data_IF_908432895528
#
_entry.id   IF_908432895528
#
_cell.length_a   1.000
_cell.length_b   1.000
_cell.length_c   1.000
_cell.angle_alpha   90.00
_cell.angle_beta   90.00
_cell.angle_gamma   90.00
#
_symmetry.space_group_name_H-M   'P 1'
#
loop_
_entity.id
_entity.type
_entity.pdbx_description
1 polymer ?
#
# COMPACT_ATOMS: atom_id res chain seq x y z
N UNK A 1 14.78 18.39 -5.87
CA UNK A 1 13.32 17.39 -5.44
C UNK A 1 13.18 17.28 -6.82
N UNK A 2 12.66 15.78 -7.26
CA UNK A 2 12.24 15.26 -8.86
C UNK A 2 10.39 14.99 -8.35
N UNK A 3 9.86 15.38 -9.73
CA UNK A 3 8.46 15.01 -9.36
C UNK A 3 8.12 15.04 -10.60
N UNK A 4 6.79 14.47 -11.28
CA UNK A 4 5.75 14.03 -12.17
C UNK A 4 4.78 15.28 -12.84
N UNK A 5 4.25 16.00 -11.05
CA UNK A 5 3.37 17.12 -11.18
C UNK A 5 3.10 17.24 -9.83
N UNK A 6 2.59 18.56 -9.33
CA UNK A 6 1.91 19.11 -8.17
C UNK A 6 0.77 19.66 -7.79
N UNK A 7 0.04 19.52 -6.77
CA UNK A 7 -1.23 19.62 -6.62
C UNK A 7 -0.97 20.05 -5.17
N UNK A 8 -1.71 21.12 -4.74
CA UNK A 8 -1.58 21.66 -3.15
C UNK A 8 -2.22 23.04 -3.00
N UNK A 9 -1.98 23.75 -1.96
CA UNK A 9 -2.22 25.16 -1.67
C UNK A 9 -1.33 25.95 -2.58
N UNK A 10 -1.94 27.37 -2.66
CA UNK A 10 -1.23 28.29 -2.72
C UNK A 10 0.44 28.64 -2.44
N UNK A 11 0.87 27.93 -1.06
CA UNK A 11 1.99 28.29 -0.46
C UNK A 11 2.81 27.15 -1.36
N UNK A 12 2.40 25.96 -1.70
CA UNK A 12 3.37 25.19 -2.13
C UNK A 12 3.36 25.66 -3.58
N UNK A 13 2.61 26.26 -5.03
CA UNK A 13 3.23 27.43 -5.89
C UNK A 13 3.74 27.91 -5.91
N UNK A 14 3.46 28.87 -4.49
CA UNK A 14 4.62 29.79 -4.27
C UNK A 14 6.33 29.32 -3.80
N UNK A 15 6.25 28.30 -3.03
CA UNK A 15 7.63 27.43 -3.01
C UNK A 15 8.20 26.84 -4.49
N UNK A 16 7.54 26.48 -5.33
CA UNK A 16 7.71 26.04 -6.45
C UNK A 16 8.51 27.06 -7.71
N UNK A 17 7.45 28.41 -7.54
CA UNK A 17 8.06 29.26 -8.87
C UNK A 17 9.27 29.66 -8.57
N UNK A 18 9.94 29.98 -9.77
CA UNK A 18 11.09 29.48 -10.02
C UNK A 18 12.09 29.09 -8.99
N UNK A 19 11.87 27.96 -8.59
CA UNK A 19 12.76 26.99 -7.45
C UNK A 19 13.70 25.89 -7.80
N UNK A 20 14.95 26.64 -8.49
CA UNK A 20 16.13 25.98 -8.90
C UNK A 20 16.51 24.25 -8.11
N UNK A 21 15.61 24.20 -6.47
CA UNK A 21 16.03 22.75 -6.22
C UNK A 21 14.81 21.48 -6.77
N UNK A 22 13.93 21.96 -7.13
CA UNK A 22 12.92 21.93 -8.22
C UNK A 22 12.82 21.21 -9.37
N UNK A 23 12.94 20.14 -9.94
CA UNK A 23 12.58 19.53 -11.49
C UNK A 23 11.22 18.81 -11.53
N UNK A 24 10.54 19.42 -12.68
CA UNK A 24 9.48 18.58 -13.13
C UNK A 24 10.22 17.53 -14.43
N UNK A 25 10.07 16.45 -14.23
CA UNK A 25 9.96 15.34 -15.15
C UNK A 25 9.07 14.61 -15.82
N UNK A 26 9.10 14.16 -16.99
CA UNK A 26 7.75 13.36 -17.42
C UNK A 26 7.75 11.87 -16.38
N UNK A 27 6.47 11.68 -16.68
CA UNK A 27 5.89 10.45 -15.71
C UNK A 27 6.97 9.16 -16.23
N UNK A 28 6.85 9.16 -17.30
CA UNK A 28 7.74 7.59 -17.42
C UNK A 28 9.22 7.68 -17.23
N UNK A 29 9.99 8.44 -16.76
CA UNK A 29 11.17 8.65 -15.99
C UNK A 29 10.63 8.35 -14.71
N UNK A 30 9.94 8.99 -14.24
CA UNK A 30 10.28 9.59 -12.51
C UNK A 30 9.49 8.33 -12.00
N UNK A 31 8.86 7.82 -12.73
CA UNK A 31 7.61 6.36 -12.56
C UNK A 31 8.26 5.22 -12.91
N UNK A 32 9.75 5.42 -13.59
CA UNK A 32 10.45 4.20 -13.90
C UNK A 32 11.34 3.43 -12.67
N UNK A 33 10.35 2.30 -12.75
CA UNK A 33 10.80 1.61 -11.06
C UNK A 33 12.46 1.40 -11.59
N UNK A 34 12.60 1.57 -13.06
CA UNK A 34 14.15 1.19 -12.98
C UNK A 34 15.30 2.52 -12.68
N UNK A 35 14.58 3.67 -12.47
CA UNK A 35 14.85 4.89 -12.86
C UNK A 35 15.16 5.33 -10.68
N UNK A 36 13.78 4.71 -10.30
CA UNK A 36 13.51 4.88 -8.91
C UNK A 36 14.35 4.16 -8.11
N UNK A 37 14.49 2.69 -8.86
CA UNK A 37 15.52 1.69 -7.87
C UNK A 37 17.17 1.71 -8.25
N UNK A 38 17.60 3.19 -8.72
CA UNK A 38 18.84 4.11 -8.53
C UNK A 38 19.18 4.90 -7.29
N UNK A 39 18.15 5.38 -6.65
CA UNK A 39 18.11 5.89 -5.23
C UNK A 39 18.33 4.74 -4.30
N UNK A 40 19.24 5.35 -3.62
CA UNK A 40 19.67 4.79 -2.10
C UNK A 40 18.45 4.79 -1.20
N UNK A 41 18.09 3.66 0.06
CA UNK A 41 17.41 3.90 0.83
C UNK A 41 15.72 4.88 0.29
N UNK A 42 15.21 4.32 -1.05
CA UNK A 42 13.93 5.26 -1.50
C UNK A 42 12.87 4.60 -0.82
N UNK A 43 12.23 5.64 -0.28
CA UNK A 43 10.75 5.26 0.53
C UNK A 43 9.75 5.62 -0.24
N UNK A 44 9.10 4.58 -0.29
CA UNK A 44 7.51 4.84 -1.27
C UNK A 44 6.06 4.52 -0.04
N UNK A 45 5.75 5.68 -0.24
CA UNK A 45 4.52 5.29 0.58
C UNK A 45 3.06 5.71 0.13
N UNK A 46 2.08 4.98 -0.02
CA UNK A 46 1.03 4.64 -0.57
C UNK A 46 0.18 4.69 0.08
N UNK A 47 -1.48 5.39 0.46
CA UNK A 47 -2.59 4.75 0.79
C UNK A 47 -3.01 3.48 -0.06
N UNK A 48 -3.99 2.94 0.41
CA UNK A 48 -5.15 1.62 -0.05
C UNK A 48 -6.06 1.29 0.42
N UNK A 49 -7.18 0.78 0.01
CA UNK A 49 -8.49 0.74 0.10
C UNK A 49 -8.45 -0.70 0.90
N UNK A 50 -8.06 -1.57 1.08
CA UNK A 50 -7.98 -2.83 1.75
C UNK A 50 -6.86 -3.51 1.45
N UNK A 51 -6.27 -4.49 2.14
CA UNK A 51 -5.60 -5.77 2.04
C UNK A 51 -6.23 -6.87 3.02
N UNK A 52 -5.55 -7.71 1.93
CA UNK A 52 -6.04 -9.70 2.30
C UNK A 52 -5.06 -10.39 3.18
N UNK A 53 -5.44 -11.43 3.41
CA UNK A 53 -4.25 -11.72 4.53
C UNK A 53 -3.17 -12.36 3.21
N UNK A 54 -3.27 -12.50 1.82
CA UNK A 54 -2.08 -13.20 1.42
C UNK A 54 -1.11 -11.80 1.11
N UNK A 55 -1.63 -10.00 1.37
CA UNK A 55 -0.75 -9.08 1.48
C UNK A 55 -1.27 -8.71 -0.21
N UNK A 56 -1.89 -8.89 -0.86
CA UNK A 56 -2.79 -8.31 -2.43
C UNK A 56 -3.46 -6.86 -1.41
N UNK A 57 -3.41 -5.71 -2.71
CA UNK A 57 -3.63 -4.64 -2.00
C UNK A 57 -4.74 -3.84 -3.24
N UNK A 58 -5.73 -3.98 -2.89
CA UNK A 58 -6.57 -2.77 -3.73
C UNK A 58 -6.54 -1.14 -3.37
N UNK A 59 -6.59 -0.52 -4.19
CA UNK A 59 -6.72 0.81 -3.96
C UNK A 59 -7.35 1.44 -5.01
N UNK A 60 -8.53 1.29 -6.43
CA UNK A 60 -8.54 1.58 -6.41
C UNK A 60 -10.58 1.41 -6.64
N UNK A 61 -10.49 0.71 -6.06
CA UNK A 61 -12.53 -0.03 -5.71
C UNK A 61 -12.86 -0.01 -4.66
N UNK A 62 -14.18 0.30 -4.21
CA UNK A 62 -15.11 0.85 -2.69
C UNK A 62 -16.17 0.44 -3.42
N UNK A 63 -17.11 -0.63 -2.75
CA UNK A 63 -18.40 -0.88 -2.70
C UNK A 63 -18.86 -1.25 -4.04
N UNK A 64 -17.68 -2.48 -4.68
CA UNK A 64 -17.93 -2.68 -6.17
C UNK A 64 -17.77 -1.49 -7.30
N UNK A 65 -17.59 -0.43 -6.73
CA UNK A 65 -17.08 0.68 -7.81
C UNK A 65 -16.10 1.44 -7.88
N UNK A 66 -15.41 2.08 -9.28
CA UNK A 66 -14.43 2.35 -9.36
C UNK A 66 -14.13 3.58 -9.39
N UNK A 67 -13.30 4.38 -7.84
CA UNK A 67 -13.23 5.46 -7.22
C UNK A 67 -11.85 6.25 -7.19
N UNK A 68 -10.70 5.20 -8.08
CA UNK A 68 -9.81 5.90 -8.66
C UNK A 68 -9.05 5.27 -9.74
N UNK A 69 -7.73 5.17 -10.23
CA UNK A 69 -6.98 4.33 -11.04
C UNK A 69 -5.53 3.70 -9.95
N UNK A 70 -4.96 2.78 -10.71
CA UNK A 70 -3.69 2.61 -10.25
C UNK A 70 -2.65 3.66 -10.04
N UNK A 71 -2.67 4.38 -10.60
CA UNK A 71 -1.49 5.11 -10.90
C UNK A 71 -0.38 5.54 -10.91
N UNK A 72 0.66 5.83 -9.93
CA UNK A 72 2.23 5.30 -9.98
C UNK A 72 2.22 3.73 -8.48
N UNK A 73 1.49 3.64 -8.13
CA UNK A 73 1.93 2.78 -6.40
C UNK A 73 2.51 2.01 -7.16
N UNK A 74 2.15 1.08 -7.79
CA UNK A 74 2.69 -0.32 -7.93
C UNK A 74 4.15 0.31 -8.76
N UNK A 75 4.62 1.43 -9.46
CA UNK A 75 5.72 1.52 -10.23
C UNK A 75 6.49 1.62 -8.90
N UNK A 76 5.86 2.77 -7.90
CA UNK A 76 6.78 3.03 -6.53
C UNK A 76 7.16 1.64 -5.95
N UNK A 77 6.41 0.83 -5.60
CA UNK A 77 6.33 -0.44 -4.52
C UNK A 77 7.67 -0.95 -5.42
N UNK A 78 7.50 -1.63 -6.56
CA UNK A 78 8.70 -2.53 -7.44
C UNK A 78 10.22 -1.28 -6.90
N UNK A 79 10.09 0.52 -7.70
CA UNK A 79 11.56 0.80 -7.25
C UNK A 79 12.03 1.01 -6.26
N UNK A 80 10.99 1.16 -4.95
CA UNK A 80 11.46 1.14 -3.61
C UNK A 80 12.22 -0.52 -3.31
N UNK A 81 11.49 -1.42 -4.12
CA UNK A 81 12.26 -2.84 -3.92
C UNK A 81 13.35 -3.22 -4.54
N UNK A 82 13.61 -2.24 -5.55
CA UNK A 82 14.90 -2.60 -6.83
C UNK A 82 15.90 -1.38 -6.25
N UNK A 83 15.38 -0.89 -4.75
CA UNK A 83 16.65 0.44 -4.27
C UNK A 83 17.28 -0.48 -3.13
N UNK A 84 18.62 -0.11 -3.04
CA UNK A 84 19.74 -0.48 -2.01
C UNK A 84 19.16 -0.08 -0.70
N UNK A 85 18.60 -0.83 0.16
CA UNK A 85 18.05 -0.84 0.97
C UNK A 85 16.64 0.19 1.75
N UNK A 86 15.69 0.36 0.36
CA UNK A 86 14.72 0.84 0.16
C UNK A 86 13.46 0.19 0.75
N UNK A 87 12.64 0.80 1.01
CA UNK A 87 11.34 0.00 1.57
C UNK A 87 9.57 1.23 1.58
N UNK A 88 8.96 -0.06 0.95
CA UNK A 88 7.68 0.58 0.61
C UNK A 88 6.17 0.15 1.97
N UNK A 89 5.63 1.11 1.55
CA UNK A 89 4.63 1.18 2.96
C UNK A 89 3.42 1.63 2.36
N UNK A 90 2.42 0.70 2.84
CA UNK A 90 0.85 0.13 2.08
C UNK A 90 0.08 0.78 3.70
N UNK A 91 -0.69 2.63 3.38
CA UNK A 91 -0.79 2.57 4.85
C UNK A 91 -2.46 3.21 4.72
N UNK A 92 -3.24 2.20 5.53
CA UNK A 92 -4.67 2.41 5.40
C UNK A 92 -5.19 2.38 7.18
N UNK A 93 -6.52 3.22 7.51
CA UNK A 93 -6.87 2.47 8.35
C UNK A 93 -7.46 1.67 8.60
N UNK A 94 -7.27 1.02 10.01
CA UNK A 94 -7.77 -0.50 9.91
C UNK A 94 -9.54 -1.09 9.66
N UNK A 95 -10.14 0.14 9.66
CA UNK A 95 -11.68 -0.05 9.64
C UNK A 95 -11.88 1.15 8.41
N UNK A 96 -13.51 1.16 8.11
CA UNK A 96 -14.22 2.14 7.84
C UNK A 96 -14.60 3.53 8.73
N UNK A 97 -14.61 4.28 8.60
CA UNK A 97 -14.88 5.40 9.82
C UNK A 97 -16.04 5.55 10.66
N UNK A 98 -16.86 4.61 10.55
CA UNK A 98 -17.91 4.01 11.32
C UNK A 98 -17.55 3.16 12.11
N UNK A 99 -16.32 2.50 12.13
CA UNK A 99 -15.47 0.90 12.50
C UNK A 99 -16.47 0.05 12.23
N UNK A 100 -17.36 -0.26 11.11
CA UNK A 100 -18.27 -0.76 10.32
C UNK A 100 -17.87 -2.43 10.22
N UNK A 101 -16.91 -2.06 9.27
CA UNK A 101 -16.17 -2.63 8.26
C UNK A 101 -14.86 -2.88 8.79
N UNK A 102 -14.33 -3.85 8.33
CA UNK A 102 -12.38 -3.90 8.61
C UNK A 102 -12.09 -3.71 7.42
N UNK A 103 -10.69 -3.34 6.80
CA UNK A 103 -10.26 -3.22 5.81
C UNK A 103 -9.08 -3.83 5.74
N UNK A 104 -8.48 -4.38 6.55
CA UNK A 104 -7.37 -5.80 6.96
C UNK A 104 -8.87 -6.78 6.36
N UNK A 105 -8.50 -7.74 5.33
CA UNK A 105 -9.65 -8.43 4.82
C UNK A 105 -9.19 -10.01 4.67
N UNK A 106 -10.13 -11.05 4.99
CA UNK A 106 -9.75 -12.42 4.49
C UNK A 106 -9.30 -12.53 3.11
N UNK A 107 -9.93 -12.26 2.12
CA UNK A 107 -10.13 -11.76 0.91
C UNK A 107 -10.85 -10.21 0.17
N UNK A 108 -9.78 -9.84 -0.69
CA UNK A 108 -10.53 -8.62 -0.84
C UNK A 108 -11.91 -8.62 -1.24
N UNK A 109 -12.54 -7.62 -1.47
CA UNK A 109 -13.77 -7.82 -1.69
C UNK A 109 -14.14 -8.33 -3.03
N UNK A 110 -15.38 -8.71 -3.33
CA UNK A 110 -15.78 -9.88 -4.75
C UNK A 110 -15.93 -8.41 -5.82
N UNK A 111 -15.05 -8.60 -6.86
CA UNK A 111 -14.95 -7.97 -7.72
C UNK A 111 -14.29 -6.65 -7.90
N UNK A 112 -13.00 -6.30 -6.64
CA UNK A 112 -11.83 -5.56 -6.27
C UNK A 112 -10.96 -6.22 -7.32
N UNK A 113 -10.55 -4.84 -7.73
CA UNK A 113 -9.10 -4.92 -8.33
C UNK A 113 -7.51 -5.14 -7.54
N UNK A 114 -6.89 -5.77 -7.93
CA UNK A 114 -5.55 -6.20 -7.51
C UNK A 114 -4.90 -4.97 -7.69
N UNK A 115 -4.91 -3.81 -7.25
CA UNK A 115 -3.37 -2.85 -7.30
C UNK A 115 -2.12 -2.54 -7.48
N UNK A 116 -1.54 -3.50 -6.60
CA UNK A 116 -0.76 -4.10 -5.82
C UNK A 116 -0.72 -5.40 -5.74
N UNK A 117 0.21 -6.34 -6.22
CA UNK A 117 0.25 -7.92 -6.19
C UNK A 117 1.15 -7.93 -4.79
N UNK A 118 0.01 -9.08 -4.44
CA UNK A 118 1.21 -9.54 -3.17
C UNK A 118 2.66 -9.73 -3.31
N UNK A 119 3.53 -9.66 -4.23
CA UNK A 119 4.86 -9.71 -4.16
C UNK A 119 5.49 -9.35 -4.35
N UNK A 120 4.83 -7.14 -4.63
CA UNK A 120 5.39 -6.31 -4.74
C UNK A 120 5.26 -5.52 -3.30
N UNK A 121 4.07 -5.85 -2.12
CA UNK A 121 3.93 -5.36 -0.67
C UNK A 121 4.98 -5.82 -0.22
N UNK A 122 5.57 -4.30 0.20
CA UNK A 122 6.90 -5.20 1.28
C UNK A 122 5.70 -4.85 3.13
N UNK A 123 5.52 -3.46 3.24
CA UNK A 123 5.05 -3.45 4.47
C UNK A 123 3.95 -2.56 4.80
N UNK A 124 2.50 -3.20 5.51
CA UNK A 124 1.69 -2.74 5.66
C UNK A 124 1.46 -1.65 6.66
N UNK A 125 0.76 -0.52 6.72
CA UNK A 125 0.84 0.15 7.97
C UNK A 125 -0.48 0.14 8.33
N UNK A 126 -1.19 0.60 9.59
CA UNK A 126 -2.53 0.81 10.37
C UNK A 126 -2.30 1.60 11.37
N UNK A 127 -3.34 2.27 12.54
CA UNK A 127 -3.06 2.64 13.45
C UNK A 127 -2.57 2.01 14.52
N UNK A 128 -2.84 0.25 14.47
CA UNK A 128 -2.32 -0.28 15.40
C UNK A 128 -1.08 -1.03 15.22
N UNK A 129 -0.07 -0.84 14.24
CA UNK A 129 0.90 -1.29 14.00
C UNK A 129 1.69 -1.31 12.17
N UNK A 130 2.22 -1.97 11.94
CA UNK A 130 3.74 -2.33 10.68
C UNK A 130 3.16 -4.26 10.71
N UNK A 131 2.54 -4.34 9.76
CA UNK A 131 3.17 -5.09 9.02
C UNK A 131 4.01 -5.87 8.37
N UNK A 132 5.58 -6.60 8.69
CA UNK A 132 6.39 -6.61 7.28
C UNK A 132 6.09 -7.80 6.77
N UNK A 133 5.59 -7.68 4.94
CA UNK A 133 5.01 -9.35 4.56
C UNK A 133 6.52 -9.74 3.19
N UNK A 134 7.16 -8.78 3.10
CA UNK A 134 8.03 -9.28 2.27
C UNK A 134 9.15 -10.51 2.31
N UNK A 135 9.49 -11.50 2.07
CA UNK A 135 9.76 -12.93 2.28
C UNK A 135 9.24 -13.68 2.74
N UNK A 136 7.99 -13.31 3.44
CA UNK A 136 7.09 -14.14 4.60
C UNK A 136 6.29 -15.26 3.97
N UNK A 137 5.79 -16.15 4.34
CA UNK A 137 5.14 -17.09 3.86
C UNK A 137 3.87 -16.48 4.08
N UNK A 138 2.87 -17.04 3.44
CA UNK A 138 0.90 -16.84 3.71
C UNK A 138 0.72 -16.55 4.98
N UNK A 139 1.01 -17.72 5.40
CA UNK A 139 0.63 -18.30 7.08
C UNK A 139 1.40 -16.92 7.87
N UNK A 140 2.43 -16.56 7.57
CA UNK A 140 2.94 -15.21 8.59
C UNK A 140 2.49 -13.85 8.07
N UNK A 141 1.83 -13.67 6.86
CA UNK A 141 1.52 -12.54 6.30
C UNK A 141 0.31 -12.44 7.02
N UNK A 142 -0.56 -13.80 6.78
CA UNK A 142 -1.70 -13.56 7.91
C UNK A 142 -1.96 -13.06 9.25
N UNK A 143 -0.91 -13.87 9.91
CA UNK A 143 -0.75 -13.22 11.77
C UNK A 143 -0.41 -11.93 11.59
N UNK A 144 0.50 -11.78 10.96
CA UNK A 144 1.26 -9.88 10.79
C UNK A 144 -0.06 -8.73 10.54
N UNK A 145 -1.00 -9.28 9.23
CA UNK A 145 -2.04 -8.50 9.10
C UNK A 145 -3.14 -8.56 10.07
N UNK A 146 -3.40 -9.65 10.74
CA UNK A 146 -4.48 -9.55 11.83
C UNK A 146 -4.19 -9.02 13.16
N UNK A 147 -2.71 -8.90 13.36
CA UNK A 147 -2.15 -7.98 14.12
C UNK A 147 -2.56 -7.21 14.25
N UNK A 148 -2.03 -6.24 12.87
CA UNK A 148 -2.70 -4.88 12.87
C UNK A 148 -4.42 -4.66 12.28
N UNK A 149 -5.02 -5.37 12.66
CA UNK A 149 -6.09 -5.35 12.43
C UNK A 149 -6.57 -4.27 13.48
N UNK A 150 -8.10 -3.58 13.38
CA UNK A 150 -8.92 -3.42 14.13
C UNK A 150 -8.68 -4.82 15.45
N UNK A 151 -9.06 -4.44 17.02
CA UNK A 151 -8.72 -5.38 17.52
C UNK A 151 -10.51 -5.85 17.60
N UNK A 152 -11.28 -5.50 17.80
CA UNK A 152 -12.98 -6.16 17.07
C UNK A 152 -13.07 -6.91 16.00
N UNK A 153 -12.54 -7.20 15.08
CA UNK A 153 -11.98 -8.01 13.97
C UNK A 153 -11.04 -9.07 13.97
N UNK A 154 -10.35 -9.06 14.87
CA UNK A 154 -8.91 -10.35 15.01
C UNK A 154 -9.67 -11.34 15.08
N UNK A 155 -10.75 -11.92 16.01
CA UNK A 155 -10.81 -13.10 16.00
C UNK A 155 -11.64 -13.85 14.86
N UNK A 156 -12.54 -12.90 14.29
CA UNK A 156 -12.93 -13.20 13.16
C UNK A 156 -12.68 -13.23 11.90
N UNK A 157 -11.35 -12.61 11.63
CA UNK A 157 -10.31 -12.74 11.14
C UNK A 157 -9.75 -13.93 10.99
N UNK A 158 -9.02 -14.20 12.14
CA UNK A 158 -8.38 -15.35 12.29
C UNK A 158 -9.09 -17.30 12.18
N UNK A 159 -10.33 -17.07 12.51
CA UNK A 159 -11.37 -18.21 12.37
C UNK A 159 -12.06 -17.88 10.85
N UNK A 160 -11.90 -17.00 10.21
CA UNK A 160 -12.32 -17.16 8.42
C UNK A 160 -10.78 -17.58 7.80
N UNK A 161 -9.44 -17.17 8.19
CA UNK A 161 -8.29 -17.28 7.58
C UNK A 161 -8.00 -19.03 7.94
N UNK A 162 -8.37 -19.37 8.54
CA UNK A 162 -8.38 -20.99 9.50
C UNK A 162 -9.10 -21.46 8.92
N UNK A 163 -10.32 -21.20 8.45
CA UNK A 163 -11.26 -21.89 7.65
C UNK A 163 -11.19 -22.28 6.21
N UNK A 164 -10.16 -21.57 5.51
CA UNK A 164 -9.84 -21.30 4.23
C UNK A 164 -8.45 -22.12 3.93
N UNK A 165 -7.92 -22.10 5.00
CA UNK A 165 -6.60 -23.11 5.55
C UNK A 165 -5.61 -22.45 5.25
N UNK A 166 -5.30 -20.70 5.57
CA UNK A 166 -4.10 -20.09 5.44
C UNK A 166 -3.22 -19.79 6.86
N UNK A 167 -4.15 -20.26 7.75
CA UNK A 167 -3.84 -20.13 9.20
C UNK A 167 -3.96 -21.57 9.66
N UNK A 168 -3.02 -21.75 10.21
CA UNK A 168 -3.18 -23.58 10.86
C UNK A 168 -2.46 -22.94 12.41
N UNK A 169 -2.44 -24.11 13.25
CA UNK A 169 -1.83 -24.50 14.45
C UNK A 169 -0.31 -24.48 14.33
#
# INVERSE_FOLDING_TARGET
MVATFALGTSDLYEFLDANAAVEFLPVNWVNNPRIIGLEPQMISVNATCEVDVFGQANSEMIDGQLWSGSGGQADFAHGAMFSPNGQGFLALHSTTSDESVSRIKVRLAEGALVTTLKNAVDNVVTEYGVAELHGQPVAERARRLIAIAHPKFRESLEAEARAIGYLHD
#
